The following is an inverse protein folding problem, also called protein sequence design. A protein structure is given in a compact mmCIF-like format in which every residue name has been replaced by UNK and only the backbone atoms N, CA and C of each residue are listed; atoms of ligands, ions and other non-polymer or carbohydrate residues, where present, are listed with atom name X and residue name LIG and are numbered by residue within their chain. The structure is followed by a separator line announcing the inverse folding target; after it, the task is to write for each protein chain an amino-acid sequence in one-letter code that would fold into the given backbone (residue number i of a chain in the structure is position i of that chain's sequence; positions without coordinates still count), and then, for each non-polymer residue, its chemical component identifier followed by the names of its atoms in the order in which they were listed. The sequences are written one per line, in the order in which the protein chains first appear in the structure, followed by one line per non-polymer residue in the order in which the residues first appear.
data_IF_250431318259
#
_entry.id   IF_250431318259
#
_cell.length_a   1.000
_cell.length_b   1.000
_cell.length_c   1.000
_cell.angle_alpha   90.00
_cell.angle_beta   90.00
_cell.angle_gamma   90.00
#
_symmetry.space_group_name_H-M   'P 1'
#
loop_
_entity.id
_entity.type
_entity.pdbx_description
1 polymer ?
#
# COMPACT_ATOMS: atom_id res chain seq x y z
N UNK A 1 -12.67 -7.79 11.98
CA UNK A 1 -12.32 -7.67 10.75
C UNK A 1 -12.06 -6.06 10.74
N UNK A 2 -10.78 -5.61 10.44
CA UNK A 2 -10.62 -4.23 10.55
C UNK A 2 -11.60 -3.28 9.40
N UNK A 3 -12.45 -2.63 9.48
CA UNK A 3 -12.63 -1.98 8.79
C UNK A 3 -12.27 -0.25 8.58
N UNK A 4 -12.31 -0.06 7.65
CA UNK A 4 -11.68 1.71 7.50
C UNK A 4 -11.75 3.05 8.45
N UNK A 5 -12.18 2.76 9.44
CA UNK A 5 -12.11 3.40 10.78
C UNK A 5 -11.17 3.07 11.74
N UNK A 6 -11.01 2.02 11.46
CA UNK A 6 -10.58 1.07 12.69
C UNK A 6 -8.80 0.74 12.13
N UNK A 7 -8.64 0.82 10.56
CA UNK A 7 -7.70 1.03 9.88
C UNK A 7 -6.87 2.57 10.25
N UNK A 8 -7.48 3.56 9.92
CA UNK A 8 -7.14 4.99 10.23
C UNK A 8 -6.66 5.20 11.65
N UNK A 9 -7.54 4.62 12.82
CA UNK A 9 -7.27 4.66 14.25
C UNK A 9 -5.99 3.67 14.25
N UNK A 10 -5.24 2.63 14.10
CA UNK A 10 -4.47 1.90 14.33
C UNK A 10 -3.27 2.64 13.39
N UNK A 11 -3.74 3.23 12.28
CA UNK A 11 -2.78 3.88 11.27
C UNK A 11 -2.17 5.24 12.55
N UNK A 12 -3.09 6.03 12.81
CA UNK A 12 -2.88 7.05 13.66
C UNK A 12 -1.98 7.04 14.71
N UNK A 13 -2.73 5.95 15.56
CA UNK A 13 -1.54 5.69 17.08
C UNK A 13 -0.55 4.97 16.52
N UNK A 14 0.17 4.18 15.30
CA UNK A 14 1.49 3.97 15.12
C UNK A 14 2.15 5.01 14.26
N UNK A 15 1.73 5.58 13.84
CA UNK A 15 2.07 6.61 12.73
C UNK A 15 1.21 7.89 12.99
N UNK A 16 1.75 8.83 14.13
CA UNK A 16 1.07 10.04 13.95
C UNK A 16 1.69 11.31 12.81
N UNK A 17 2.41 10.74 12.07
CA UNK A 17 2.77 12.28 10.81
C UNK A 17 2.07 11.53 9.89
N UNK A 18 1.21 10.48 10.17
CA UNK A 18 0.59 10.44 8.84
C UNK A 18 -0.86 11.15 8.93
N UNK A 19 -1.34 11.87 10.14
CA UNK A 19 -1.96 13.10 10.17
C UNK A 19 -2.54 13.87 9.12
N UNK A 20 -1.82 14.37 8.71
CA UNK A 20 -1.93 15.18 7.58
C UNK A 20 -2.27 14.73 6.06
N UNK A 21 -2.14 13.58 6.32
CA UNK A 21 -2.49 12.51 4.60
C UNK A 21 -3.60 11.91 5.06
N UNK A 22 -3.96 11.62 6.12
CA UNK A 22 -5.77 11.47 6.93
C UNK A 22 -6.79 12.11 6.87
N UNK A 23 -5.68 13.40 6.94
CA UNK A 23 -6.71 14.87 6.61
C UNK A 23 -7.33 15.44 5.17
N UNK A 24 -5.95 15.39 4.44
CA UNK A 24 -6.27 15.31 3.04
C UNK A 24 -6.84 14.26 2.30
N UNK A 25 -6.96 13.10 2.85
CA UNK A 25 -7.86 11.89 2.59
C UNK A 25 -9.21 11.88 2.58
N UNK A 26 -9.44 12.70 3.35
CA UNK A 26 -11.00 13.26 3.67
C UNK A 26 -11.89 13.50 2.53
N UNK A 27 -13.27 13.15 1.80
CA UNK A 27 -14.15 13.66 1.41
C UNK A 27 -15.16 14.81 2.36
N UNK A 28 -16.40 15.54 1.70
CA UNK A 28 -16.94 16.32 1.85
C UNK A 28 -17.75 15.61 3.23
N UNK A 29 -17.73 14.23 2.97
CA UNK A 29 -18.75 13.99 4.24
C UNK A 29 -17.58 13.20 5.76
N UNK A 30 -16.44 13.87 5.64
CA UNK A 30 -15.18 13.44 5.93
C UNK A 30 -14.86 12.01 6.49
N UNK A 31 -15.50 11.20 5.30
CA UNK A 31 -15.30 10.01 5.00
C UNK A 31 -13.69 9.55 4.39
N UNK A 32 -12.48 8.88 4.90
CA UNK A 32 -11.67 8.42 4.77
C UNK A 32 -11.65 7.57 2.84
N UNK A 33 -11.00 8.34 1.95
CA UNK A 33 -11.05 8.05 0.80
C UNK A 33 -9.45 6.87 0.69
N UNK A 34 -9.69 5.65 1.63
CA UNK A 34 -8.73 4.66 1.78
C UNK A 34 -7.84 4.46 0.70
N UNK A 35 -8.25 4.10 -0.90
CA UNK A 35 -7.58 4.04 -1.92
C UNK A 35 -6.25 4.85 -2.01
N UNK A 36 -6.58 6.71 -1.64
CA UNK A 36 -5.68 7.55 -1.90
C UNK A 36 -4.95 8.26 -0.85
N UNK A 37 -5.46 7.94 0.31
CA UNK A 37 -4.27 7.41 1.78
C UNK A 37 -3.51 6.16 1.60
N UNK A 38 -4.04 5.06 0.82
CA UNK A 38 -3.03 4.20 0.70
C UNK A 38 -1.53 4.47 -0.27
N UNK A 39 -1.92 5.03 -1.28
CA UNK A 39 -0.96 5.41 -2.16
C UNK A 39 -0.14 6.61 -1.64
N UNK A 40 -0.53 7.98 -0.69
CA UNK A 40 0.17 8.68 0.01
C UNK A 40 0.82 7.87 0.77
N UNK A 41 0.42 6.84 1.75
CA UNK A 41 1.36 5.90 2.12
C UNK A 41 2.21 5.19 1.86
N UNK A 42 2.30 4.84 0.80
CA UNK A 42 3.63 4.53 -0.41
C UNK A 42 4.43 5.38 -0.44
N UNK A 43 3.76 6.80 -1.20
CA UNK A 43 4.98 7.29 -0.91
C UNK A 43 5.38 8.36 0.65
N UNK A 44 4.56 8.37 1.27
CA UNK A 44 5.63 8.70 2.70
C UNK A 44 6.52 7.02 2.90
N UNK A 45 6.19 6.13 2.96
CA UNK A 45 7.16 4.87 3.10
C UNK A 45 8.62 5.26 1.92
N UNK A 46 8.19 5.47 0.80
CA UNK A 46 9.10 6.02 0.16
C UNK A 46 10.37 6.82 0.39
N UNK A 47 9.53 7.83 1.14
CA UNK A 47 10.72 9.31 1.50
C UNK A 47 11.38 8.92 2.39
N UNK A 48 10.58 8.17 3.83
CA UNK A 48 11.03 7.93 4.90
C UNK A 48 12.11 7.01 4.39
N UNK A 49 12.11 6.13 3.70
CA UNK A 49 13.41 5.22 3.66
C UNK A 49 14.33 6.10 2.98
N UNK A 50 14.14 7.04 2.22
CA UNK A 50 15.66 7.48 1.06
C UNK A 50 15.86 8.48 2.62
N UNK A 51 15.29 8.95 3.54
CA UNK A 51 15.56 9.85 4.22
C UNK A 51 16.26 9.06 5.38
N UNK A 52 16.32 7.57 5.38
CA UNK A 52 17.13 6.53 6.36
C UNK A 52 15.86 6.44 7.83
N UNK A 53 14.90 7.38 7.94
CA UNK A 53 13.67 6.70 8.67
C UNK A 53 13.61 5.25 8.87
N UNK A 54 14.09 4.31 9.08
CA UNK A 54 13.71 2.97 9.12
C UNK A 54 12.49 2.58 10.04
N UNK A 55 12.54 2.88 11.08
CA UNK A 55 11.55 2.78 12.51
C UNK A 55 10.24 3.58 11.65
N UNK A 56 10.02 4.47 10.91
CA UNK A 56 8.94 4.76 10.47
C UNK A 56 8.23 4.27 9.07
N UNK A 57 9.88 3.82 8.62
CA UNK A 57 9.20 2.92 7.26
C UNK A 57 8.47 1.13 8.32
N UNK A 58 9.02 0.89 9.29
CA UNK A 58 8.76 -0.74 9.83
C UNK A 58 7.18 -0.07 10.39
N UNK A 59 6.86 1.11 10.91
CA UNK A 59 5.46 1.16 11.75
C UNK A 59 4.64 1.36 10.35
N UNK A 60 4.75 1.94 9.02
CA UNK A 60 3.67 1.88 8.21
C UNK A 60 3.40 0.96 7.59
N UNK A 61 4.47 0.21 7.52
CA UNK A 61 4.49 -1.80 6.61
C UNK A 61 3.34 -2.42 7.45
N UNK A 62 4.07 -2.69 9.17
CA UNK A 62 3.45 -3.12 10.17
C UNK A 62 1.61 -2.97 9.55
N UNK A 63 1.18 -1.33 9.69
CA UNK A 63 -0.18 -0.77 9.99
C UNK A 63 -0.52 -1.95 8.63
N UNK A 64 0.15 -1.45 7.07
CA UNK A 64 -0.30 -1.70 5.98
C UNK A 64 -0.67 -3.48 5.57
N UNK A 65 0.17 -3.99 6.25
CA UNK A 65 0.18 -5.56 6.54
C UNK A 65 -1.01 -5.93 7.12
N UNK A 66 -1.26 -5.13 8.19
CA UNK A 66 -2.54 -5.74 9.20
C UNK A 66 -3.51 -5.16 8.68
N UNK A 67 -3.64 -3.98 7.54
CA UNK A 67 -5.02 -4.08 7.04
C UNK A 67 -5.11 -5.11 5.92
N UNK A 68 -4.08 -5.41 5.19
CA UNK A 68 -4.41 -6.92 4.27
C UNK A 68 -4.61 -7.85 5.03
N UNK A 69 -4.11 -7.99 6.37
CA UNK A 69 -4.51 -9.45 6.58
C UNK A 69 -6.02 -9.74 7.64
N UNK A 70 -5.82 -8.61 8.27
CA UNK A 70 -7.25 -8.06 9.19
C UNK A 70 -8.63 -7.88 8.36
N UNK A 71 -8.42 -6.74 7.47
CA UNK A 71 -8.98 -5.91 6.80
C UNK A 71 -10.18 -6.46 6.59
N UNK A 72 -11.63 -5.88 6.63
CA UNK A 72 -12.30 -6.15 5.49
C UNK A 72 -12.30 -6.06 4.54
N UNK A 73 -13.27 -6.65 3.28
CA UNK A 73 -12.84 -7.07 1.94
C UNK A 73 -12.23 -5.29 1.57
N UNK A 74 -12.88 -4.56 2.24
CA UNK A 74 -12.70 -3.56 1.50
C UNK A 74 -11.08 -2.73 1.61
N UNK A 75 -10.69 -2.62 2.59
CA UNK A 75 -9.51 -2.27 3.22
C UNK A 75 -8.95 -3.20 3.03
N UNK A 76 -9.07 -4.44 2.68
CA UNK A 76 -7.87 -5.49 2.02
C UNK A 76 -7.38 -5.15 0.54
N UNK A 77 -8.40 -5.02 -0.30
CA UNK A 77 -8.60 -4.88 -1.37
C UNK A 77 -7.73 -3.26 -1.63
N UNK A 78 -8.12 -2.48 -0.81
CA UNK A 78 -7.70 -0.91 -0.72
C UNK A 78 -6.18 -1.12 -0.41
N UNK A 79 -5.61 -2.22 0.15
CA UNK A 79 -4.11 -2.19 0.60
C UNK A 79 -3.13 -3.35 -0.49
N UNK A 80 -4.35 -4.19 -1.46
CA UNK A 80 -3.71 -4.71 -2.42
C UNK A 80 -3.42 -3.57 -3.79
N UNK A 81 -4.35 -3.12 -4.15
CA UNK A 81 -4.10 -1.73 -5.30
C UNK A 81 -3.68 -1.07 -4.94
N UNK A 82 -3.80 -0.52 -4.25
CA UNK A 82 -3.56 1.09 -3.74
C UNK A 82 -1.65 1.26 -3.53
N UNK A 83 -1.45 0.20 -2.61
CA UNK A 83 0.06 0.34 -1.74
C UNK A 83 1.11 -1.10 -2.21
N UNK A 84 0.14 -2.13 -2.87
CA UNK A 84 0.99 -2.86 -3.08
C UNK A 84 1.29 -2.76 -4.31
N UNK A 85 0.05 -2.91 -5.31
CA UNK A 85 -0.01 -3.34 -7.00
C UNK A 85 1.03 -1.69 -7.85
N UNK A 86 0.43 -0.63 -7.10
CA UNK A 86 1.39 0.34 -6.89
C UNK A 86 2.73 0.69 -6.54
N UNK A 87 3.24 -0.46 -6.22
CA UNK A 87 4.55 -0.47 -6.28
C UNK A 87 5.26 -0.46 -7.29
N UNK A 88 6.04 0.23 -7.68
CA UNK A 88 6.69 0.08 -8.52
C UNK A 88 6.39 1.21 -9.57
N UNK A 89 5.95 2.33 -9.75
CA UNK A 89 5.00 2.99 -10.47
C UNK A 89 5.65 4.73 -9.81
N UNK A 90 6.48 4.66 -8.76
CA UNK A 90 6.43 6.43 -7.85
C UNK A 90 8.60 6.18 -8.38
N UNK A 91 9.06 7.60 -8.56
CA UNK A 91 10.46 8.11 -8.12
C UNK A 91 11.15 7.31 -6.79
N UNK A 92 12.04 6.61 -6.73
CA UNK A 92 12.61 6.46 -5.62
C UNK A 92 12.42 5.02 -4.45
N UNK A 93 11.66 4.49 -5.59
CA UNK A 93 11.43 2.95 -5.06
C UNK A 93 12.57 2.20 -5.33
N UNK A 94 12.76 1.17 -4.82
CA UNK A 94 14.01 0.27 -5.19
C UNK A 94 14.21 -1.34 -4.46
N UNK A 95 14.97 -2.29 -4.95
CA UNK A 95 14.63 -3.48 -4.23
C UNK A 95 15.28 -3.22 -3.15
N UNK A 96 16.17 -2.77 -2.31
CA UNK A 96 16.31 -2.49 -0.92
C UNK A 96 15.42 -2.20 -0.23
N UNK A 97 14.39 -1.15 -0.35
CA UNK A 97 12.99 -1.12 -0.12
C UNK A 97 12.22 -1.93 0.16
N UNK A 98 11.78 -2.91 -0.84
CA UNK A 98 11.31 -4.14 -1.22
C UNK A 98 12.07 -4.87 -0.23
N UNK A 99 13.49 -5.27 -0.25
CA UNK A 99 13.64 -5.61 0.82
C UNK A 99 13.67 -5.63 2.50
N UNK A 100 12.99 -4.85 2.55
CA UNK A 100 11.70 -4.35 4.14
C UNK A 100 10.71 -5.01 4.25
N UNK A 101 10.07 -4.80 2.91
CA UNK A 101 8.72 -5.34 3.19
C UNK A 101 8.65 -6.90 4.12
N UNK A 102 6.93 -6.86 4.50
CA UNK A 102 6.79 -8.14 5.55
C UNK A 102 6.13 -9.06 4.17
N UNK A 103 6.66 -10.35 4.61
CA UNK A 103 6.60 -11.40 3.92
C UNK A 103 5.09 -11.52 3.27
N UNK A 104 3.88 -10.77 4.06
CA UNK A 104 2.89 -11.02 3.78
C UNK A 104 2.23 -9.85 2.36
N UNK A 105 2.81 -8.97 2.70
CA UNK A 105 3.15 -7.98 1.41
C UNK A 105 3.74 -8.47 0.11
N UNK A 106 4.75 -8.54 0.25
CA UNK A 106 5.52 -9.44 -0.79
C UNK A 106 5.15 -10.39 -1.87
N UNK A 107 4.55 -11.67 -0.89
CA UNK A 107 3.87 -12.89 -1.40
C UNK A 107 2.53 -12.09 -2.12
N UNK A 108 2.07 -10.76 -1.98
CA UNK A 108 0.47 -10.31 -2.63
C UNK A 108 0.98 -9.72 -3.74
N UNK A 109 2.29 -9.06 -3.91
CA UNK A 109 2.69 -8.28 -4.99
C UNK A 109 3.08 -9.20 -6.24
N UNK A 110 3.81 -10.56 -5.73
CA UNK A 110 4.78 -11.71 -6.20
C UNK A 110 2.79 -12.40 -7.32
N UNK A 111 1.97 -12.52 -6.19
CA UNK A 111 1.02 -12.75 -6.57
C UNK A 111 0.32 -12.24 -7.83
N UNK A 112 0.14 -10.93 -7.37
CA UNK A 112 -0.24 -9.24 -8.95
C UNK A 112 0.51 -9.34 -9.87
N UNK A 113 1.79 -9.64 -9.89
CA UNK A 113 2.99 -9.83 -10.71
C UNK A 113 2.67 -10.72 -11.55
N UNK A 114 2.58 -11.95 -11.07
CA UNK A 114 1.94 -13.39 -11.57
C UNK A 114 1.19 -13.35 -12.69
N UNK A 115 -0.07 -12.85 -12.26
CA UNK A 115 -1.31 -12.19 -13.00
C UNK A 115 -1.07 -10.98 -14.19
N UNK A 116 -0.54 -10.58 -14.03
CA UNK A 116 -0.22 -9.06 -15.18
C UNK A 116 0.62 -10.15 -16.06
N UNK A 117 1.21 -10.57 -16.29
CA UNK A 117 2.28 -11.57 -17.29
C UNK A 117 1.35 -12.31 -18.06
N UNK A 118 0.11 -12.67 -18.05
CA UNK A 118 -0.79 -13.72 -18.54
C UNK A 118 -1.21 -13.11 -20.00
N UNK A 119 -1.73 -11.96 -19.81
CA UNK A 119 -1.58 -11.47 -21.30
C UNK A 119 -1.02 -11.01 -22.44
N UNK A 120 -0.21 -11.55 -23.13
CA UNK A 120 0.62 -11.66 -24.56
C UNK A 120 0.92 -12.99 -24.92
N UNK A 121 0.00 -13.64 -25.08
CA UNK A 121 -0.64 -14.83 -26.10
C UNK A 121 -1.52 -14.88 -27.39
N UNK A 122 -1.31 -13.52 -27.72
CA UNK A 122 -2.23 -14.31 -29.21
C UNK A 122 -2.02 -12.68 -29.91
N UNK A 123 -0.91 -12.73 -30.94
CA UNK A 123 -1.24 -12.60 -32.55
C UNK A 123 -0.08 -12.55 -33.28
N UNK A 124 0.05 -13.27 -34.06
CA UNK A 124 0.76 -13.66 -35.00
C UNK A 124 0.81 -15.08 -35.77
N UNK A 125 -0.31 -15.60 -36.04
CA UNK A 125 -0.08 -16.44 -36.98
C UNK A 125 -1.70 -16.81 -38.21
N UNK A 126 -1.43 -16.10 -39.54
CA UNK A 126 -2.14 -16.12 -40.92
C UNK A 126 -1.86 -14.78 -41.13
N UNK A 127 -1.64 -14.70 -42.70
CA UNK A 127 -0.96 -15.73 -43.62
C UNK A 127 -0.58 -14.93 -44.55
#
# INVERSE_FOLDING_TARGET
MLNARGFVDALLAAVPRATPLVDENRDDDGVVLLHLLLSDLLRLTVAAFGAGDTALVGRVLTVVEKGLREGDDHVAEAVAVSFVEHYGAAPGESDELLGCWPPLLRAELDRQRGRGGGASATSSARG
#
